data_IF_997866349908
#
_entry.id   IF_997866349908
#
_cell.length_a   1.000
_cell.length_b   1.000
_cell.length_c   1.000
_cell.angle_alpha   90.00
_cell.angle_beta   90.00
_cell.angle_gamma   90.00
#
_symmetry.space_group_name_H-M   'P 1'
#
loop_
_entity.id
_entity.type
_entity.pdbx_description
1 polymer ?
#
# COMPACT_ATOMS: atom_id res chain seq x y z
N UNK A 1 13.97 9.09 12.52
CA UNK A 1 12.85 8.19 12.86
C UNK A 1 11.77 8.49 13.38
N UNK A 2 10.34 7.84 13.40
CA UNK A 2 9.18 7.85 14.06
C UNK A 2 8.90 7.49 15.53
N UNK A 3 10.32 8.13 15.94
CA UNK A 3 10.44 7.63 17.65
C UNK A 3 9.57 8.62 18.38
N UNK A 4 8.31 8.86 18.89
CA UNK A 4 7.58 9.78 19.43
C UNK A 4 8.41 10.29 20.48
N UNK A 5 8.20 11.62 20.64
CA UNK A 5 8.76 12.67 21.67
C UNK A 5 8.34 13.16 22.62
N UNK A 6 7.09 13.56 21.94
CA UNK A 6 5.97 14.38 22.34
C UNK A 6 4.52 14.54 22.92
N UNK A 7 4.99 13.29 24.32
CA UNK A 7 3.61 12.68 24.64
C UNK A 7 2.76 13.95 25.26
N UNK A 8 3.22 15.09 25.91
CA UNK A 8 3.01 16.17 26.62
C UNK A 8 1.74 16.74 25.67
N UNK A 9 2.43 16.84 24.43
CA UNK A 9 1.55 17.80 23.06
C UNK A 9 0.56 17.35 22.37
N UNK A 10 0.85 15.45 22.57
CA UNK A 10 -0.53 14.96 21.78
C UNK A 10 -1.51 14.42 23.26
N UNK A 11 -0.99 14.59 24.16
CA UNK A 11 -2.52 14.47 25.18
C UNK A 11 -3.22 15.70 25.35
N UNK A 12 -2.68 17.16 25.26
CA UNK A 12 -2.84 18.45 25.38
C UNK A 12 -3.92 18.47 23.96
N UNK A 13 -2.81 18.31 22.82
CA UNK A 13 -3.78 18.67 21.33
C UNK A 13 -5.32 17.51 21.56
N UNK A 14 -4.94 16.69 21.63
CA UNK A 14 -6.03 15.42 21.37
C UNK A 14 -7.31 16.09 22.76
N UNK A 15 -6.95 16.32 23.64
CA UNK A 15 -8.03 16.60 24.56
C UNK A 15 -8.96 17.73 24.10
N UNK A 16 -8.23 18.79 23.38
CA UNK A 16 -8.55 20.31 22.80
C UNK A 16 -9.49 19.37 21.58
N UNK A 17 -9.00 18.69 20.68
CA UNK A 17 -9.75 17.98 19.59
C UNK A 17 -11.14 17.80 20.08
N UNK A 18 -11.23 16.80 20.92
CA UNK A 18 -12.35 15.88 21.80
C UNK A 18 -13.43 17.37 21.98
N UNK A 19 -12.94 18.13 22.45
CA UNK A 19 -13.46 19.13 23.15
C UNK A 19 -14.17 20.03 22.24
N UNK A 20 -13.38 20.69 21.21
CA UNK A 20 -13.48 21.24 19.66
C UNK A 20 -14.81 20.76 19.00
N UNK A 21 -14.85 19.34 19.04
CA UNK A 21 -15.72 18.97 18.56
C UNK A 21 -17.17 18.69 18.96
N UNK A 22 -17.34 18.34 19.89
CA UNK A 22 -18.17 18.52 21.02
C UNK A 22 -18.74 19.72 20.90
N UNK A 23 -18.52 20.52 21.63
CA UNK A 23 -18.39 22.06 21.24
C UNK A 23 -19.94 22.23 19.60
N UNK A 24 -19.00 22.14 18.72
CA UNK A 24 -19.42 21.87 17.64
C UNK A 24 -20.55 21.03 17.49
N UNK A 25 -20.43 19.71 17.85
CA UNK A 25 -22.17 19.13 17.71
C UNK A 25 -22.95 19.84 18.65
N UNK A 26 -22.54 19.98 19.79
CA UNK A 26 -23.45 21.07 20.23
C UNK A 26 -25.06 22.16 19.74
N UNK A 27 -24.08 22.46 18.90
CA UNK A 27 -24.76 23.37 17.93
C UNK A 27 -25.56 22.98 16.72
N UNK A 28 -25.64 21.76 16.96
CA UNK A 28 -26.23 21.09 15.76
C UNK A 28 -26.01 21.19 14.24
N UNK A 29 -24.70 21.34 13.83
CA UNK A 29 -24.79 21.69 12.60
C UNK A 29 -23.39 20.48 12.40
N UNK A 30 -24.24 19.53 11.45
CA UNK A 30 -23.40 17.80 11.45
C UNK A 30 -22.81 18.22 10.34
N UNK A 31 -22.52 18.82 9.10
CA UNK A 31 -21.58 19.38 8.18
C UNK A 31 -20.49 20.07 8.60
N UNK A 32 -20.21 21.21 9.72
CA UNK A 32 -19.52 21.40 9.85
C UNK A 32 -18.89 20.51 11.20
N UNK A 33 -19.52 19.74 11.91
CA UNK A 33 -18.67 18.38 12.92
C UNK A 33 -17.76 17.60 12.01
N UNK A 34 -18.40 17.35 10.57
CA UNK A 34 -17.74 16.53 9.74
C UNK A 34 -16.83 16.95 9.59
N UNK A 35 -16.63 18.12 8.84
CA UNK A 35 -15.70 18.32 8.10
C UNK A 35 -14.27 18.54 9.30
N UNK A 36 -14.75 19.37 10.62
CA UNK A 36 -13.92 19.43 11.61
C UNK A 36 -12.90 18.16 12.15
N UNK A 37 -13.74 17.09 12.16
CA UNK A 37 -13.45 15.53 12.12
C UNK A 37 -12.42 15.26 11.22
N UNK A 38 -12.38 15.29 10.16
CA UNK A 38 -11.81 14.97 9.04
C UNK A 38 -10.24 16.08 9.38
N UNK A 39 -10.78 17.08 9.42
CA UNK A 39 -9.32 18.23 9.48
C UNK A 39 -8.59 17.70 11.17
N UNK A 40 -9.25 17.29 11.68
CA UNK A 40 -8.17 17.07 13.13
C UNK A 40 -7.53 15.24 12.57
N UNK A 41 -8.48 14.25 11.80
CA UNK A 41 -7.73 13.26 11.40
C UNK A 41 -6.44 13.48 10.75
N UNK A 42 -6.43 14.48 9.91
CA UNK A 42 -5.36 14.52 9.01
C UNK A 42 -4.13 15.63 9.81
N UNK A 43 -4.63 16.05 10.37
CA UNK A 43 -3.21 16.89 11.71
C UNK A 43 -3.08 15.92 12.46
N UNK A 44 -3.89 15.07 13.30
CA UNK A 44 -3.06 14.34 14.10
C UNK A 44 -2.42 13.01 13.60
N UNK A 45 -2.27 12.82 12.70
CA UNK A 45 -1.74 11.62 11.68
C UNK A 45 -0.50 12.00 11.58
N UNK A 46 -0.34 13.43 10.73
CA UNK A 46 0.85 14.15 10.30
C UNK A 46 2.03 14.54 11.39
N UNK A 47 1.18 14.99 12.89
CA UNK A 47 1.80 15.29 13.73
C UNK A 47 2.26 14.55 15.28
N UNK A 48 0.92 13.62 14.98
CA UNK A 48 1.80 12.82 16.24
C UNK A 48 1.41 10.69 15.51
N UNK A 49 2.05 10.34 14.35
CA UNK A 49 1.75 9.78 14.13
C UNK A 49 1.28 8.66 14.54
N UNK A 50 2.69 8.02 15.23
CA UNK A 50 2.36 6.52 15.98
C UNK A 50 1.77 6.54 17.30
N UNK A 51 1.56 7.88 18.12
CA UNK A 51 0.48 7.81 19.28
C UNK A 51 -0.61 8.16 19.00
N UNK A 52 -0.84 8.10 17.66
CA UNK A 52 -2.90 8.65 16.82
C UNK A 52 -2.86 7.30 16.39
N UNK A 53 -2.40 6.81 15.37
CA UNK A 53 -2.50 5.69 15.33
C UNK A 53 -2.80 4.30 16.37
N UNK A 54 -2.11 4.29 17.25
CA UNK A 54 -2.46 3.59 18.56
C UNK A 54 -3.63 3.76 19.02
N UNK A 55 -3.98 5.23 19.10
CA UNK A 55 -5.59 5.87 19.99
C UNK A 55 -6.49 5.52 18.32
N UNK A 56 -6.37 5.41 17.07
CA UNK A 56 -7.60 4.72 16.08
C UNK A 56 -7.36 3.15 16.42
N UNK A 57 -6.59 2.41 16.84
CA UNK A 57 -6.31 1.45 16.65
C UNK A 57 -6.88 0.64 18.04
N UNK A 58 -7.36 1.44 18.95
CA UNK A 58 -7.59 0.82 20.49
C UNK A 58 -9.10 1.46 20.52
N UNK A 59 -9.78 2.16 19.96
CA UNK A 59 -10.88 3.13 19.81
C UNK A 59 -11.62 1.66 19.46
N UNK A 60 -13.33 2.07 18.82
CA UNK A 60 -14.21 0.96 18.67
C UNK A 60 -14.08 0.83 17.49
N UNK A 61 -14.01 -0.40 17.02
CA UNK A 61 -14.00 -0.58 15.29
C UNK A 61 -15.67 -0.70 15.01
N UNK A 62 -15.52 0.26 13.63
CA UNK A 62 -16.94 -0.31 13.10
C UNK A 62 -17.28 0.95 12.55
N UNK A 63 -18.85 0.86 12.11
CA UNK A 63 -19.79 2.62 11.55
C UNK A 63 -19.08 3.86 12.74
N UNK A 64 -18.19 4.57 12.91
CA UNK A 64 -17.75 5.04 14.27
C UNK A 64 -18.68 5.91 14.36
N UNK A 65 -19.29 6.78 15.38
CA UNK A 65 -19.32 8.33 15.52
C UNK A 65 -17.52 8.87 16.31
N UNK A 66 -17.32 9.12 15.22
CA UNK A 66 -16.16 9.78 15.64
C UNK A 66 -15.65 10.76 16.66
N UNK A 67 -15.38 10.69 17.95
CA UNK A 67 -15.40 11.37 18.79
C UNK A 67 -16.59 11.92 19.20
N UNK A 68 -17.76 10.98 19.26
CA UNK A 68 -19.30 10.73 20.02
C UNK A 68 -18.98 10.96 21.78
N UNK A 69 -18.20 10.36 21.81
CA UNK A 69 -17.87 10.02 23.41
C UNK A 69 -16.81 11.35 23.50
N UNK A 70 -17.07 11.76 25.59
CA UNK A 70 -15.77 12.45 25.36
C UNK A 70 -14.50 11.87 25.87
N UNK A 71 -13.47 12.52 25.80
CA UNK A 71 -11.93 12.41 25.78
C UNK A 71 -11.86 11.19 27.25
N UNK A 72 -12.58 11.48 28.22
CA UNK A 72 -12.40 10.40 29.22
C UNK A 72 -12.88 9.32 28.89
N UNK A 73 -14.31 9.14 28.23
CA UNK A 73 -14.76 7.84 28.32
C UNK A 73 -14.11 7.23 27.36
N UNK A 74 -13.25 8.08 26.58
CA UNK A 74 -12.60 7.12 25.29
C UNK A 74 -11.20 6.52 25.92
N UNK A 75 -10.66 7.34 26.65
CA UNK A 75 -9.60 6.64 27.57
C UNK A 75 -10.00 5.52 28.44
N UNK A 76 -10.76 5.71 28.95
CA UNK A 76 -11.35 4.75 29.78
C UNK A 76 -11.57 3.29 29.07
N UNK A 77 -12.30 3.32 27.71
CA UNK A 77 -12.37 2.66 26.97
C UNK A 77 -10.85 1.95 26.70
N UNK A 78 -9.97 2.68 26.54
CA UNK A 78 -8.52 1.71 25.44
C UNK A 78 -7.53 1.46 27.26
N UNK A 79 -7.87 2.36 28.30
CA UNK A 79 -7.40 1.53 29.76
C UNK A 79 -7.93 0.22 29.40
N UNK A 80 -9.07 -0.14 29.51
CA UNK A 80 -9.84 -1.28 29.95
C UNK A 80 -9.37 -2.57 28.90
N UNK A 81 -9.76 -1.86 27.78
CA UNK A 81 -8.74 -2.88 26.20
C UNK A 81 -7.51 -3.76 26.99
N UNK A 82 -6.96 -3.05 27.28
CA UNK A 82 -5.52 -2.67 27.56
C UNK A 82 -5.24 -3.60 28.81
N UNK A 83 -5.90 -3.97 29.47
CA UNK A 83 -6.19 -4.00 31.33
C UNK A 83 -5.49 -3.39 32.25
N UNK A 84 -5.42 -2.23 31.98
CA UNK A 84 -4.67 -1.26 32.55
C UNK A 84 -5.72 -0.80 33.78
N UNK A 85 -5.02 -0.90 34.86
CA UNK A 85 -6.27 -0.46 36.11
C UNK A 85 -5.47 1.23 36.44
N UNK A 86 -6.29 1.89 35.24
CA UNK A 86 -5.59 3.51 36.38
C UNK A 86 -7.36 4.10 36.21
N UNK A 87 -7.62 4.82 37.38
CA UNK A 87 -8.92 5.68 37.16
C UNK A 87 -8.76 6.74 36.71
N UNK A 88 -9.76 6.81 35.91
CA UNK A 88 -9.93 8.31 35.03
C UNK A 88 -11.22 9.46 36.11
N UNK A 89 -10.61 10.15 36.56
CA UNK A 89 -11.17 10.95 37.36
C UNK A 89 -11.58 12.08 36.17
N UNK A 90 -11.72 13.60 36.77
CA UNK A 90 -12.47 14.58 36.05
C UNK A 90 -11.25 15.90 36.44
N UNK A 91 -9.75 15.27 37.53
CA UNK A 91 -8.81 16.41 37.52
C UNK A 91 -7.65 16.15 36.33
N UNK A 92 -7.38 17.06 35.88
CA UNK A 92 -6.25 17.26 34.77
C UNK A 92 -5.39 16.33 35.22
N UNK A 93 -4.18 15.96 36.29
CA UNK A 93 -3.32 15.07 37.07
C UNK A 93 -3.58 13.77 36.55
N UNK A 94 -4.54 13.34 37.18
CA UNK A 94 -5.38 11.79 36.45
C UNK A 94 -5.46 11.65 35.32
N UNK A 95 -5.94 12.33 34.32
CA UNK A 95 -5.74 12.27 33.30
C UNK A 95 -4.92 12.16 32.35
N UNK A 96 -4.06 12.91 32.70
CA UNK A 96 -2.32 13.30 32.51
C UNK A 96 -1.97 11.18 32.35
N UNK A 97 -2.05 11.51 34.29
CA UNK A 97 -1.55 10.22 34.67
C UNK A 97 -2.21 8.56 33.85
N UNK A 98 -3.12 8.79 33.92
CA UNK A 98 -3.74 7.72 32.67
C UNK A 98 -3.12 7.63 31.10
N UNK A 99 -3.81 8.85 30.95
CA UNK A 99 -2.80 8.76 29.13
C UNK A 99 -1.53 8.15 28.87
N UNK A 100 -0.98 8.55 29.85
CA UNK A 100 0.85 8.11 29.96
C UNK A 100 0.77 6.58 30.12
N UNK A 101 0.22 5.92 31.44
CA UNK A 101 -0.04 4.89 31.43
C UNK A 101 -0.40 4.31 30.58
N UNK A 102 -1.52 4.22 29.32
CA UNK A 102 -1.94 3.55 28.17
C UNK A 102 -0.74 3.97 26.98
N UNK A 103 0.04 5.17 27.37
CA UNK A 103 0.85 5.17 25.92
C UNK A 103 1.77 4.35 26.35
N UNK A 104 2.79 4.11 27.62
CA UNK A 104 3.70 3.16 28.17
C UNK A 104 3.43 2.06 28.01
N UNK A 105 1.70 1.59 28.06
CA UNK A 105 1.19 0.21 27.79
C UNK A 105 1.02 -0.29 25.81
N UNK A 106 1.37 0.84 25.23
CA UNK A 106 1.34 0.48 23.92
C UNK A 106 2.20 0.24 23.64
N UNK A 107 3.49 1.32 23.91
CA UNK A 107 5.20 0.74 23.59
C UNK A 107 5.82 -0.36 24.43
N UNK A 108 5.05 -0.97 25.35
CA UNK A 108 5.47 -2.44 25.59
C UNK A 108 4.55 -3.49 24.75
N UNK A 109 3.60 -3.15 24.13
CA UNK A 109 2.51 -4.05 23.00
C UNK A 109 3.58 -3.87 21.75
N UNK A 110 3.77 -2.48 21.59
CA UNK A 110 4.83 -2.27 20.25
C UNK A 110 6.22 -3.54 19.93
N UNK A 111 6.58 -3.24 21.51
CA UNK A 111 7.98 -4.84 21.60
C UNK A 111 7.71 -5.52 21.66
N UNK A 112 6.73 -6.12 21.94
CA UNK A 112 5.99 -7.74 22.07
C UNK A 112 6.10 -8.29 20.53
N UNK A 113 5.37 -7.30 20.16
CA UNK A 113 4.72 -7.70 18.48
C UNK A 113 5.72 -7.42 17.39
N UNK A 114 7.11 -6.79 17.90
CA UNK A 114 7.92 -6.45 17.05
C UNK A 114 9.29 -7.35 16.68
N UNK A 115 9.12 -8.19 18.02
CA UNK A 115 10.35 -8.89 19.17
C UNK A 115 11.03 -9.37 17.62
N UNK A 116 10.03 -10.43 16.96
CA UNK A 116 10.30 -11.63 16.11
C UNK A 116 10.97 -10.84 15.20
N UNK A 117 10.16 -9.70 14.66
CA UNK A 117 10.61 -9.32 13.09
C UNK A 117 11.89 -8.32 13.16
N UNK A 118 11.98 -7.87 14.86
CA UNK A 118 13.40 -7.13 14.50
C UNK A 118 14.76 -7.80 14.89
N UNK A 119 14.50 -9.16 15.68
CA UNK A 119 15.30 -10.30 15.74
C UNK A 119 16.53 -10.06 14.52
N UNK A 120 16.70 -9.98 13.89
CA UNK A 120 17.31 -10.23 12.56
C UNK A 120 17.74 -8.81 11.92
N UNK A 121 17.33 -7.97 12.41
CA UNK A 121 17.43 -6.37 12.00
C UNK A 121 17.09 -6.05 10.75
N UNK A 122 15.81 -6.53 10.22
CA UNK A 122 15.48 -6.09 8.71
C UNK A 122 15.81 -5.05 8.28
N UNK A 123 16.05 -4.91 6.60
CA UNK A 123 16.50 -3.67 5.86
C UNK A 123 15.28 -3.63 5.05
N UNK A 124 15.08 -2.93 5.23
CA UNK A 124 13.27 -2.74 3.88
C UNK A 124 13.26 -1.35 2.91
N UNK A 125 13.46 -2.04 1.79
CA UNK A 125 13.55 -0.71 0.52
C UNK A 125 12.28 -0.37 0.31
N UNK A 126 11.91 0.78 0.33
CA UNK A 126 10.75 0.98 -0.36
C UNK A 126 10.34 2.14 -1.30
N UNK A 127 9.81 2.90 -1.96
CA UNK A 127 9.66 4.13 -2.66
C UNK A 127 8.69 5.23 -2.06
N UNK A 128 8.68 6.33 -2.27
CA UNK A 128 8.25 7.57 -1.39
C UNK A 128 7.16 8.31 -3.15
N UNK A 129 6.14 8.11 -3.34
CA UNK A 129 5.55 9.03 -4.33
C UNK A 129 3.98 9.36 -4.15
N UNK A 130 3.80 10.36 -5.05
CA UNK A 130 2.41 11.32 -4.50
C UNK A 130 1.35 11.10 -5.73
N UNK A 131 0.24 10.48 -5.65
CA UNK A 131 -0.67 10.58 -6.93
C UNK A 131 -1.74 11.58 -6.68
N UNK A 132 -1.48 11.99 -7.84
CA UNK A 132 -2.42 13.71 -8.66
C UNK A 132 -3.71 13.88 -7.81
N UNK A 133 -4.28 11.85 -8.39
CA UNK A 133 -5.84 12.01 -8.17
C UNK A 133 -5.62 10.43 -8.54
N UNK A 134 -6.69 9.48 -7.58
CA UNK A 134 -6.75 8.59 -8.27
C UNK A 134 -7.04 8.08 -9.72
N UNK A 135 -6.57 6.86 -10.04
CA UNK A 135 -7.04 6.62 -11.27
C UNK A 135 -6.84 4.69 -11.42
N UNK A 136 -7.81 4.35 -11.73
CA UNK A 136 -7.95 2.72 -12.22
C UNK A 136 -7.13 2.53 -13.53
N UNK A 137 -6.91 3.44 -14.18
CA UNK A 137 -5.47 3.54 -15.26
C UNK A 137 -4.12 4.00 -15.19
N UNK A 138 -3.86 3.98 -13.93
CA UNK A 138 -2.67 4.53 -13.42
C UNK A 138 -1.79 3.72 -13.15
N UNK A 139 -1.71 2.39 -13.77
CA UNK A 139 -0.43 1.55 -14.22
C UNK A 139 0.49 1.53 -15.13
N UNK A 140 -0.22 2.27 -16.20
CA UNK A 140 0.56 2.90 -17.06
C UNK A 140 1.17 4.35 -16.93
N UNK A 141 0.22 5.10 -16.38
CA UNK A 141 0.25 6.94 -15.97
C UNK A 141 0.08 7.44 -17.56
N UNK A 142 -0.16 6.71 -18.64
CA UNK A 142 -0.63 7.32 -19.67
C UNK A 142 0.51 8.41 -19.90
N UNK A 143 1.69 7.91 -19.95
CA UNK A 143 2.67 8.74 -19.90
C UNK A 143 3.59 9.27 -20.92
N UNK A 144 3.94 8.26 -21.77
CA UNK A 144 4.65 8.16 -23.02
C UNK A 144 3.60 9.61 -23.86
N UNK A 145 2.41 9.73 -23.87
CA UNK A 145 1.93 10.64 -24.58
C UNK A 145 1.31 11.84 -23.34
N UNK A 146 2.73 12.73 -23.03
CA UNK A 146 2.64 14.10 -21.75
C UNK A 146 1.30 14.47 -21.70
N UNK A 147 0.53 15.08 -23.03
CA UNK A 147 -0.74 15.43 -23.32
C UNK A 147 -1.93 14.62 -22.08
N UNK A 148 -1.71 13.47 -22.40
CA UNK A 148 -2.99 12.90 -22.15
C UNK A 148 -3.33 12.49 -20.18
N UNK A 149 -2.26 12.11 -19.67
CA UNK A 149 -2.97 11.77 -18.07
C UNK A 149 -1.21 12.15 -17.66
N UNK A 150 -1.56 12.62 -16.56
CA UNK A 150 0.11 13.11 -15.09
C UNK A 150 -0.88 12.45 -13.95
N UNK A 151 -0.49 11.63 -13.55
CA UNK A 151 -1.28 10.86 -12.25
C UNK A 151 -0.49 11.57 -11.10
N UNK A 152 1.19 11.47 -10.92
CA UNK A 152 1.79 11.61 -10.19
C UNK A 152 2.17 13.46 -9.87
N UNK A 153 2.33 13.84 -8.45
CA UNK A 153 2.94 14.75 -8.50
C UNK A 153 4.62 14.71 -8.58
N UNK A 154 5.36 15.26 -8.55
CA UNK A 154 6.46 15.59 -8.99
C UNK A 154 7.30 15.47 -7.84
N UNK A 155 8.44 14.73 -7.23
CA UNK A 155 8.83 14.67 -6.11
C UNK A 155 8.94 13.25 -5.13
N UNK A 156 9.72 12.34 -5.91
CA UNK A 156 9.94 10.57 -5.14
C UNK A 156 11.00 10.44 -4.64
N UNK A 157 10.85 9.73 -4.25
CA UNK A 157 12.11 9.22 -3.12
C UNK A 157 12.24 7.36 -3.56
N UNK A 158 13.42 7.11 -3.24
CA UNK A 158 14.12 5.62 -2.95
C UNK A 158 14.70 5.38 -1.52
N UNK A 159 14.38 4.81 -1.02
CA UNK A 159 14.38 5.02 0.41
C UNK A 159 14.94 3.19 0.95
N UNK A 160 15.48 3.33 2.22
CA UNK A 160 15.76 2.39 2.81
C UNK A 160 15.69 2.64 4.38
N UNK A 161 14.91 1.69 4.94
CA UNK A 161 14.60 1.52 6.45
C UNK A 161 14.97 0.50 6.76
N UNK A 162 15.44 0.67 7.57
CA UNK A 162 16.25 -0.21 9.41
C UNK A 162 16.09 0.23 10.49
N UNK A 163 15.92 -1.37 10.92
CA UNK A 163 15.31 -1.02 12.30
C UNK A 163 16.46 -0.83 13.39
N UNK A 164 16.49 -0.31 14.11
CA UNK A 164 16.99 0.13 15.27
C UNK A 164 16.27 -0.25 16.77
N UNK A 165 16.53 -1.35 17.08
CA UNK A 165 15.62 -1.99 17.69
C UNK A 165 14.00 -1.80 17.28
N UNK A 166 13.04 -1.19 18.26
CA UNK A 166 11.76 -0.99 17.75
C UNK A 166 11.54 0.63 17.00
N UNK A 167 12.21 1.32 16.66
CA UNK A 167 11.99 2.16 15.77
C UNK A 167 12.68 1.95 14.93
N UNK A 168 12.03 2.44 13.63
CA UNK A 168 12.79 2.49 12.18
C UNK A 168 13.21 4.16 12.07
N UNK A 169 15.01 3.85 11.55
CA UNK A 169 15.57 4.96 11.04
C UNK A 169 15.35 4.97 9.14
N UNK A 170 15.55 6.45 8.53
CA UNK A 170 14.83 5.67 7.37
C UNK A 170 16.39 6.67 6.85
N UNK A 171 17.08 5.95 6.12
CA UNK A 171 18.34 6.25 4.69
C UNK A 171 17.63 6.80 3.48
N UNK A 172 17.62 7.70 2.76
CA UNK A 172 17.73 8.21 1.66
C UNK A 172 18.56 7.68 0.51
N UNK A 173 18.13 6.81 -0.11
CA UNK A 173 19.05 6.57 -1.09
C UNK A 173 19.46 7.36 -2.89
N UNK A 174 18.09 7.82 -3.15
CA UNK A 174 17.56 8.71 -3.92
C UNK A 174 16.74 9.58 -3.66
N UNK A 175 16.67 10.76 -3.92
CA UNK A 175 15.64 12.15 -4.53
C UNK A 175 15.46 12.78 -5.70
N UNK A 176 14.40 12.80 -6.19
CA UNK A 176 13.96 13.26 -7.25
C UNK A 176 13.06 14.56 -6.75
N UNK A 177 12.97 15.90 -6.90
CA UNK A 177 11.90 16.68 -6.91
C UNK A 177 11.18 16.98 -8.36
N UNK A 178 11.81 16.37 -9.51
CA UNK A 178 11.13 16.91 -10.62
C UNK A 178 10.35 15.72 -11.63
N UNK A 179 10.98 14.25 -10.29
CA UNK A 179 10.79 12.96 -11.12
C UNK A 179 9.57 12.28 -10.03
N UNK A 180 9.50 11.05 -10.68
CA UNK A 180 8.72 10.17 -10.26
C UNK A 180 9.88 8.64 -10.04
N UNK A 181 9.92 7.93 -8.64
CA UNK A 181 10.71 6.63 -8.38
C UNK A 181 9.58 5.86 -7.93
N UNK A 182 9.76 4.46 -8.85
CA UNK A 182 8.63 3.36 -8.20
C UNK A 182 9.30 2.11 -8.64
N UNK A 183 8.22 0.96 -8.00
CA UNK A 183 8.34 -0.56 -8.08
C UNK A 183 9.37 -1.04 -7.94
N UNK A 184 10.28 -0.48 -6.74
CA UNK A 184 11.56 -1.39 -6.62
C UNK A 184 11.68 -3.08 -6.12
N UNK A 185 12.52 -3.25 -7.05
CA UNK A 185 12.95 -5.12 -6.75
C UNK A 185 13.98 -5.17 -6.99
N UNK A 186 14.39 -5.67 -5.42
CA UNK A 186 15.55 -6.30 -5.18
C UNK A 186 16.24 -7.42 -5.52
N UNK A 187 17.36 -7.45 -6.33
CA UNK A 187 17.76 -8.83 -6.59
C UNK A 187 18.54 -9.71 -5.31
N UNK A 188 18.73 -10.89 -5.97
CA UNK A 188 18.72 -12.30 -4.83
C UNK A 188 19.97 -11.83 -3.94
N UNK A 189 21.08 -11.19 -4.97
CA UNK A 189 22.07 -11.69 -3.92
C UNK A 189 22.28 -10.15 -3.23
N UNK A 190 20.54 -9.21 -2.43
CA UNK A 190 20.31 -8.79 -1.46
C UNK A 190 21.04 -7.05 -2.10
N UNK A 191 22.51 -6.78 -2.97
CA UNK A 191 23.02 -5.69 -3.51
C UNK A 191 22.19 -5.12 -4.47
N UNK A 192 21.85 -5.34 -5.15
CA UNK A 192 21.61 -4.70 -6.42
C UNK A 192 19.94 -4.35 -6.63
N UNK A 193 18.93 -3.37 -7.01
CA UNK A 193 18.38 -2.96 -6.68
C UNK A 193 17.60 -2.12 -7.99
N UNK A 194 16.81 -2.84 -8.74
CA UNK A 194 16.24 -2.34 -9.87
C UNK A 194 14.74 -2.05 -9.73
N UNK A 195 14.46 -0.44 -10.27
CA UNK A 195 13.55 0.40 -9.98
C UNK A 195 12.88 0.77 -11.30
N UNK A 196 11.82 2.00 -11.06
CA UNK A 196 11.15 2.70 -12.18
C UNK A 196 11.47 3.97 -12.39
N UNK A 197 12.01 4.81 -12.49
CA UNK A 197 12.23 5.91 -12.88
C UNK A 197 11.77 7.10 -14.17
N UNK A 198 10.86 8.46 -13.72
CA UNK A 198 10.91 9.11 -14.58
C UNK A 198 11.23 10.01 -14.19
N UNK A 199 12.13 11.00 -14.75
CA UNK A 199 13.16 12.31 -14.76
C UNK A 199 12.37 13.17 -14.74
N UNK A 200 11.50 13.55 -15.92
CA UNK A 200 10.53 14.96 -15.51
C UNK A 200 9.16 14.24 -15.91
N UNK A 201 8.28 14.75 -15.40
CA UNK A 201 6.99 14.57 -15.80
C UNK A 201 6.35 14.76 -17.31
N UNK A 202 7.55 15.81 -17.88
CA UNK A 202 6.74 16.46 -19.13
C UNK A 202 7.65 15.53 -20.52
N UNK A 203 8.92 16.02 -20.05
CA UNK A 203 10.05 15.96 -20.82
C UNK A 203 10.61 14.36 -20.59
N UNK A 204 10.57 13.12 -20.21
CA UNK A 204 10.68 11.88 -19.71
C UNK A 204 9.68 10.93 -19.66
N UNK A 205 9.62 10.21 -20.14
CA UNK A 205 8.90 8.69 -19.95
C UNK A 205 9.90 7.55 -18.73
N UNK A 206 8.70 6.74 -18.12
CA UNK A 206 9.61 6.13 -16.66
C UNK A 206 10.34 4.85 -17.77
N UNK A 207 11.39 4.67 -17.04
CA UNK A 207 12.51 3.71 -17.64
C UNK A 207 13.09 2.68 -16.42
N UNK A 208 13.46 1.64 -16.65
CA UNK A 208 13.91 0.91 -15.80
C UNK A 208 15.58 1.17 -15.40
N UNK A 209 15.95 1.49 -14.10
CA UNK A 209 17.40 1.45 -13.60
C UNK A 209 17.51 0.56 -12.60
N UNK A 210 18.86 0.55 -12.41
CA UNK A 210 19.32 -0.58 -11.57
C UNK A 210 20.45 0.26 -10.52
N UNK A 211 20.50 0.45 -9.01
CA UNK A 211 21.30 0.74 -8.25
C UNK A 211 21.96 -0.50 -7.47
N UNK A 212 23.24 -0.25 -7.02
CA UNK A 212 24.15 -1.20 -6.74
C UNK A 212 23.87 -0.38 -5.00
N UNK A 213 23.49 -0.74 -4.21
CA UNK A 213 23.10 -0.36 -2.97
C UNK A 213 24.46 -0.07 -2.13
N UNK A 214 25.56 -0.67 -2.27
CA UNK A 214 26.92 -0.44 -1.53
C UNK A 214 27.58 0.79 -2.35
N UNK A 215 27.26 0.97 -3.69
CA UNK A 215 27.99 1.95 -3.91
C UNK A 215 27.44 3.30 -4.89
N UNK A 216 26.52 3.16 -4.63
CA UNK A 216 25.38 4.38 -4.86
C UNK A 216 25.41 4.09 -6.26
N UNK A 217 26.32 3.55 -7.22
CA UNK A 217 25.86 3.66 -8.49
C UNK A 217 24.70 3.21 -9.07
N UNK A 218 24.08 4.30 -10.11
CA UNK A 218 23.03 4.23 -10.66
C UNK A 218 23.54 3.76 -12.00
N UNK A 219 22.55 2.68 -12.57
CA UNK A 219 22.81 2.42 -14.08
C UNK A 219 21.50 2.37 -14.98
N UNK A 220 20.73 3.22 -16.16
CA UNK A 220 19.92 2.75 -16.65
C UNK A 220 19.67 1.63 -17.92
N UNK A 221 18.52 1.07 -17.71
CA UNK A 221 18.69 -0.02 -18.51
C UNK A 221 18.32 -0.21 -19.77
N UNK A 222 17.09 0.50 -19.55
CA UNK A 222 16.13 0.74 -21.16
C UNK A 222 15.97 2.48 -21.47
N UNK A 223 15.64 2.67 -22.73
CA UNK A 223 15.67 4.00 -23.06
C UNK A 223 15.16 4.22 -24.11
N UNK A 224 14.42 5.38 -24.82
CA UNK A 224 13.66 5.89 -25.39
C UNK A 224 12.46 7.12 -25.30
N UNK A 225 11.78 7.61 -26.35
CA UNK A 225 10.54 8.38 -26.01
C UNK A 225 9.42 7.15 -26.52
N UNK A 226 8.22 7.79 -25.89
CA UNK A 226 6.82 7.55 -26.59
C UNK A 226 6.63 6.05 -26.16
N UNK A 227 7.26 5.64 -24.83
CA UNK A 227 7.10 4.26 -24.03
C UNK A 227 6.97 4.81 -22.68
N UNK A 228 6.67 4.08 -21.54
CA UNK A 228 6.91 3.49 -20.22
C UNK A 228 7.34 2.23 -20.32
N UNK A 229 8.19 2.30 -19.37
CA UNK A 229 8.92 0.66 -18.89
C UNK A 229 9.13 0.62 -17.60
N UNK A 230 8.19 -0.10 -16.86
CA UNK A 230 7.62 0.04 -15.49
C UNK A 230 7.66 -1.75 -14.84
N UNK A 231 7.65 -1.65 -13.19
CA UNK A 231 6.99 -2.66 -12.88
C UNK A 231 8.37 -4.20 -12.97
N UNK A 232 9.48 -3.63 -13.27
CA UNK A 232 10.61 -4.44 -13.58
C UNK A 232 10.45 -5.69 -12.30
N UNK A 233 11.08 -7.13 -12.58
CA UNK A 233 11.15 -8.01 -11.47
C UNK A 233 12.35 -8.86 -12.16
N UNK A 234 13.82 -8.97 -11.44
CA UNK A 234 14.47 -9.81 -11.58
C UNK A 234 13.81 -11.73 -11.60
N UNK A 235 14.75 -12.05 -12.51
CA UNK A 235 14.63 -13.85 -12.94
C UNK A 235 15.54 -14.24 -12.36
N UNK A 236 15.16 -15.62 -12.24
CA UNK A 236 16.62 -16.54 -11.50
C UNK A 236 17.54 -16.95 -12.58
N UNK A 237 17.64 -16.11 -13.74
CA UNK A 237 18.47 -16.70 -14.39
C UNK A 237 19.27 -15.15 -15.37
N UNK A 238 18.96 -13.72 -13.94
CA UNK A 238 19.18 -13.07 -13.98
C UNK A 238 18.84 -11.80 -15.25
N UNK A 239 17.66 -12.22 -15.67
CA UNK A 239 16.89 -11.91 -16.82
C UNK A 239 16.10 -10.66 -15.89
N UNK A 240 15.61 -9.85 -17.05
CA UNK A 240 14.77 -9.07 -16.41
C UNK A 240 13.37 -8.97 -17.20
N UNK A 241 12.05 -9.26 -16.28
CA UNK A 241 10.82 -9.25 -17.09
C UNK A 241 10.20 -7.56 -16.13
N UNK A 242 9.00 -6.94 -17.54
CA UNK A 242 9.01 -5.84 -17.30
C UNK A 242 7.93 -5.53 -18.07
N UNK A 243 6.56 -4.77 -17.23
CA UNK A 243 5.71 -4.35 -18.56
C UNK A 243 6.48 -2.88 -19.40
N UNK A 244 5.99 -2.68 -19.85
CA UNK A 244 5.94 -1.81 -21.46
C UNK A 244 5.13 -1.69 -22.63
N UNK A 245 4.65 0.11 -22.47
CA UNK A 245 3.95 0.41 -23.71
C UNK A 245 4.39 -0.09 -24.85
N UNK A 246 5.58 -0.31 -25.31
CA UNK A 246 6.17 -0.25 -26.58
C UNK A 246 5.37 -1.31 -27.42
N UNK A 247 4.16 -2.04 -26.75
CA UNK A 247 3.01 -2.14 -27.88
C UNK A 247 2.29 -1.36 -28.75
N UNK A 248 2.32 -0.26 -28.23
CA UNK A 248 1.84 1.00 -29.04
C UNK A 248 0.36 0.30 -29.14
N UNK A 249 -0.40 -0.04 -28.30
CA UNK A 249 -1.75 0.27 -28.20
C UNK A 249 -1.87 1.00 -27.49
N UNK A 250 -3.46 1.55 -27.43
CA UNK A 250 -4.16 1.79 -26.23
C UNK A 250 -5.54 0.94 -25.68
N UNK A 251 -6.04 1.72 -24.44
CA UNK A 251 -7.15 0.89 -24.17
C UNK A 251 -8.30 1.42 -24.76
N UNK A 252 -9.69 0.80 -24.93
CA UNK A 252 -10.81 0.66 -25.84
C UNK A 252 -11.28 1.47 -25.71
N UNK A 253 -11.57 2.09 -24.55
CA UNK A 253 -12.54 3.24 -24.06
C UNK A 253 -11.77 4.34 -23.80
N UNK A 254 -10.49 4.40 -24.03
CA UNK A 254 -9.56 5.89 -23.20
C UNK A 254 -7.80 5.45 -24.07
N UNK A 255 -7.44 6.97 -24.29
CA UNK A 255 -6.36 6.88 -25.06
C UNK A 255 -5.28 6.90 -23.99
N UNK A 256 -5.31 6.11 -22.95
CA UNK A 256 -4.08 5.70 -21.87
C UNK A 256 -3.21 4.42 -22.91
N UNK A 257 -2.50 4.65 -22.85
CA UNK A 257 -1.19 3.14 -23.21
C UNK A 257 -1.77 2.14 -22.79
N UNK A 258 -1.38 0.90 -22.90
CA UNK A 258 -1.89 -0.31 -22.99
C UNK A 258 -0.11 -0.43 -22.56
N UNK A 259 0.19 -1.39 -21.17
CA UNK A 259 1.52 -2.35 -21.32
C UNK A 259 1.07 -3.92 -21.27
N UNK A 260 2.19 -4.08 -21.85
CA UNK A 260 2.54 -5.70 -21.78
C UNK A 260 3.35 -5.96 -21.61
N UNK A 261 3.64 -7.53 -20.88
CA UNK A 261 5.09 -7.39 -20.36
C UNK A 261 6.26 -7.98 -21.65
N UNK A 262 7.52 -7.36 -21.24
CA UNK A 262 8.62 -7.47 -22.10
C UNK A 262 10.04 -8.45 -21.33
N UNK A 263 10.84 -8.68 -21.88
CA UNK A 263 12.31 -9.37 -21.00
C UNK A 263 13.35 -8.78 -21.86
N UNK A 264 14.44 -8.68 -21.17
CA UNK A 264 15.21 -8.35 -21.66
C UNK A 264 16.59 -8.91 -21.18
N UNK A 265 17.47 -9.00 -21.26
CA UNK A 265 18.62 -9.31 -20.22
C UNK A 265 19.27 -8.24 -19.19
N UNK A 266 20.15 -8.41 -18.25
CA UNK A 266 20.87 -7.96 -17.45
C UNK A 266 21.04 -6.51 -17.67
N UNK A 267 21.89 -6.41 -18.31
CA UNK A 267 21.80 -5.01 -19.41
C UNK A 267 20.92 -4.50 -20.11
N UNK A 268 20.02 -4.65 -19.97
CA UNK A 268 18.73 -4.08 -20.89
C UNK A 268 18.85 -4.28 -22.35
N UNK A 269 19.74 -5.50 -22.77
CA UNK A 269 20.03 -6.31 -24.24
C UNK A 269 18.63 -6.92 -24.28
N UNK A 270 19.11 -7.01 -25.76
CA UNK A 270 18.23 -8.57 -26.52
C UNK A 270 16.72 -8.57 -26.14
N UNK A 271 15.82 -7.10 -25.87
CA UNK A 271 14.66 -7.01 -25.60
C UNK A 271 13.48 -7.84 -26.18
N UNK A 272 12.32 -8.29 -25.81
CA UNK A 272 11.17 -9.07 -26.89
C UNK A 272 10.11 -8.72 -25.83
N UNK A 273 9.38 -8.54 -26.71
CA UNK A 273 8.02 -8.61 -26.22
C UNK A 273 7.77 -10.46 -25.97
N UNK A 274 7.15 -10.73 -24.76
CA UNK A 274 6.08 -11.73 -23.95
C UNK A 274 5.06 -12.06 -23.65
N UNK A 275 3.84 -11.00 -23.37
CA UNK A 275 3.32 -10.68 -23.42
C UNK A 275 2.12 -10.12 -24.65
N UNK A 276 0.88 -10.70 -24.91
CA UNK A 276 0.56 -10.62 -26.52
C UNK A 276 -1.12 -9.95 -26.00
N UNK A 277 -1.73 -9.34 -24.73
CA UNK A 277 -2.59 -9.01 -24.45
C UNK A 277 -3.49 -8.07 -24.86
N UNK A 278 -4.37 -8.10 -25.29
CA UNK A 278 -5.79 -7.03 -25.79
C UNK A 278 -4.98 -5.27 -24.86
N UNK A 279 -5.15 -5.95 -23.73
CA UNK A 279 -5.03 -4.34 -22.50
C UNK A 279 -4.04 -4.74 -21.72
N UNK A 280 -3.94 -4.13 -20.31
CA UNK A 280 -2.94 -4.49 -19.41
C UNK A 280 -2.55 -5.50 -18.80
N UNK A 281 -1.28 -5.67 -18.97
CA UNK A 281 -0.87 -6.52 -17.84
C UNK A 281 0.21 -6.04 -16.91
N UNK A 282 -0.06 -6.18 -16.04
CA UNK A 282 0.51 -5.16 -14.71
C UNK A 282 0.84 -6.30 -13.74
N UNK A 283 1.69 -5.38 -12.54
CA UNK A 283 2.15 -6.17 -11.05
C UNK A 283 2.58 -7.55 -11.34
N UNK A 284 3.74 -7.94 -11.96
CA UNK A 284 4.60 -9.21 -12.06
C UNK A 284 4.86 -9.39 -10.77
N UNK A 285 4.57 -11.18 -10.83
CA UNK A 285 5.46 -11.41 -9.14
C UNK A 285 6.13 -13.04 -10.13
N UNK A 286 7.62 -12.56 -9.40
CA UNK A 286 8.04 -14.44 -9.67
C UNK A 286 7.35 -15.53 -8.39
N UNK A 287 7.03 -16.10 -8.99
CA UNK A 287 6.73 -17.44 -7.43
C UNK A 287 8.33 -18.47 -7.54
N UNK A 288 8.10 -19.25 -6.29
CA UNK A 288 8.99 -20.02 -5.54
C UNK A 288 9.40 -20.99 -6.62
N UNK A 289 8.58 -21.27 -7.53
CA UNK A 289 8.78 -22.17 -8.65
C UNK A 289 9.36 -21.98 -9.99
N UNK A 290 9.47 -20.72 -10.12
CA UNK A 290 9.79 -20.07 -11.09
C UNK A 290 8.99 -19.82 -12.19
N UNK A 291 7.71 -19.93 -11.97
CA UNK A 291 6.62 -18.67 -12.87
C UNK A 291 6.60 -17.87 -12.43
N UNK A 292 5.80 -16.71 -13.25
CA UNK A 292 5.35 -15.69 -13.10
C UNK A 292 3.92 -15.41 -13.17
N UNK A 293 2.94 -14.87 -11.57
CA UNK A 293 1.87 -14.65 -11.64
C UNK A 293 1.81 -12.99 -12.28
N UNK A 294 0.86 -12.52 -12.45
CA UNK A 294 0.50 -11.05 -13.19
C UNK A 294 -1.03 -11.07 -13.05
N UNK A 295 -1.50 -9.27 -12.93
CA UNK A 295 -2.79 -9.15 -13.45
C UNK A 295 -3.00 -8.91 -14.65
N UNK A 296 -3.91 -9.46 -15.42
CA UNK A 296 -4.26 -9.07 -16.67
C UNK A 296 -5.57 -9.01 -16.42
N UNK A 297 -5.58 -7.67 -17.06
CA UNK A 297 -7.08 -6.66 -17.67
C UNK A 297 -7.52 -7.50 -19.25
N UNK A 298 -8.93 -7.61 -18.65
CA UNK A 298 -9.58 -8.78 -19.39
C UNK A 298 -11.11 -7.90 -20.10
N UNK A 299 -10.76 -6.85 -20.41
CA UNK A 299 -11.46 -6.18 -21.26
C UNK A 299 -12.56 -6.45 -22.64
N UNK A 300 -13.63 -7.02 -22.40
CA UNK A 300 -14.79 -7.80 -22.82
C UNK A 300 -16.18 -7.79 -22.44
N UNK A 301 -16.79 -8.08 -23.36
CA UNK A 301 -18.30 -7.16 -23.12
C UNK A 301 -19.04 -8.46 -22.16
N UNK A 302 -18.70 -9.38 -21.39
CA UNK A 302 -19.02 -10.16 -19.88
C UNK A 302 -19.58 -9.53 -19.67
N UNK A 303 -21.00 -9.68 -19.15
CA UNK A 303 -21.58 -9.08 -17.88
C UNK A 303 -21.69 -7.54 -17.47
N UNK A 304 -20.39 -6.56 -18.44
CA UNK A 304 -19.45 -5.75 -18.43
C UNK A 304 -18.54 -5.46 -16.81
N UNK A 305 -18.15 -7.09 -16.47
CA UNK A 305 -17.56 -6.89 -15.39
C UNK A 305 -15.94 -6.43 -15.48
N UNK A 306 -15.37 -6.37 -16.73
CA UNK A 306 -13.94 -6.15 -16.98
C UNK A 306 -12.89 -6.58 -16.26
N UNK A 307 -13.20 -8.17 -16.08
CA UNK A 307 -12.44 -8.09 -14.63
C UNK A 307 -10.74 -8.18 -14.86
N UNK A 308 -10.06 -8.31 -13.96
CA UNK A 308 -8.91 -8.03 -13.90
C UNK A 308 -8.08 -8.87 -12.92
N UNK A 309 -8.24 -10.52 -13.21
CA UNK A 309 -7.69 -11.70 -12.58
C UNK A 309 -6.52 -11.71 -13.04
N UNK A 310 -6.29 -13.31 -11.92
CA UNK A 310 -4.63 -13.28 -12.14
C UNK A 310 -4.47 -14.47 -12.66
N UNK A 311 -3.38 -14.13 -13.90
CA UNK A 311 -2.88 -15.31 -14.51
C UNK A 311 -1.62 -15.56 -14.25
N UNK A 312 -0.94 -16.69 -14.89
CA UNK A 312 0.32 -17.42 -14.29
C UNK A 312 1.01 -17.63 -16.26
N UNK A 313 2.01 -17.83 -15.97
CA UNK A 313 3.03 -18.02 -17.08
C UNK A 313 4.34 -18.11 -17.09
N UNK A 314 5.22 -18.99 -17.74
CA UNK A 314 6.93 -19.17 -17.61
C UNK A 314 7.57 -17.86 -17.89
N UNK A 315 8.47 -17.72 -17.21
CA UNK A 315 9.10 -16.64 -17.54
C UNK A 315 9.55 -16.23 -19.18
N UNK A 316 9.76 -17.15 -20.08
CA UNK A 316 9.60 -16.80 -21.72
C UNK A 316 8.51 -16.31 -21.92
N UNK A 317 7.34 -16.47 -21.50
CA UNK A 317 6.03 -15.78 -21.89
C UNK A 317 5.03 -17.26 -22.38
N UNK A 318 5.39 -18.29 -22.14
CA UNK A 318 4.86 -19.49 -22.38
C UNK A 318 3.67 -20.26 -21.31
N UNK A 319 2.82 -21.05 -22.18
CA UNK A 319 2.39 -21.57 -20.39
C UNK A 319 1.52 -20.70 -20.09
N UNK A 320 0.74 -19.67 -20.47
CA UNK A 320 -0.09 -18.59 -19.86
C UNK A 320 -1.66 -19.43 -19.74
N UNK A 321 -1.52 -19.18 -18.56
CA UNK A 321 -2.92 -19.80 -17.85
C UNK A 321 -3.79 -18.74 -16.81
N UNK A 322 -4.67 -18.77 -16.63
CA UNK A 322 -5.63 -18.47 -15.34
C UNK A 322 -4.79 -19.03 -13.88
N UNK A 323 -5.06 -18.07 -13.16
CA UNK A 323 -4.73 -18.31 -11.58
C UNK A 323 -5.85 -18.22 -10.79
N UNK A 324 -6.96 -17.18 -10.87
CA UNK A 324 -7.64 -16.92 -9.87
C UNK A 324 -8.63 -16.00 -10.83
N UNK A 325 -9.83 -16.29 -10.55
CA UNK A 325 -10.63 -14.99 -11.05
C UNK A 325 -11.25 -14.51 -12.32
N UNK A 326 -11.05 -15.60 -13.34
CA UNK A 326 -11.43 -15.42 -14.84
C UNK A 326 -12.90 -15.60 -14.67
N UNK A 327 -13.35 -15.91 -13.84
CA UNK A 327 -14.89 -16.19 -13.94
C UNK A 327 -15.79 -15.73 -12.80
N UNK A 328 -15.14 -15.06 -12.12
CA UNK A 328 -15.63 -14.42 -10.73
C UNK A 328 -16.22 -13.08 -11.37
N UNK A 329 -17.64 -12.68 -10.86
CA UNK A 329 -18.48 -11.14 -10.75
C UNK A 329 -17.26 -10.42 -9.78
N UNK A 330 -16.75 -10.74 -8.58
CA UNK A 330 -16.15 -10.31 -7.82
C UNK A 330 -15.40 -11.09 -6.62
N UNK A 331 -13.94 -10.63 -6.66
CA UNK A 331 -13.84 -9.22 -6.78
C UNK A 331 -13.37 -8.87 -8.25
N UNK A 332 -13.55 -7.80 -8.82
CA UNK A 332 -13.40 -7.66 -10.30
C UNK A 332 -11.53 -7.28 -10.29
N UNK A 333 -10.75 -6.67 -9.72
CA UNK A 333 -9.41 -6.58 -9.83
C UNK A 333 -8.58 -7.52 -8.75
N UNK A 334 -7.82 -8.05 -8.58
CA UNK A 334 -6.92 -7.90 -7.90
C UNK A 334 -5.49 -8.14 -8.45
N UNK A 335 -4.69 -7.08 -7.64
CA UNK A 335 -3.37 -6.56 -7.77
C UNK A 335 -2.54 -6.91 -6.97
N UNK A 336 -1.41 -5.98 -7.04
CA UNK A 336 -0.03 -5.97 -6.16
C UNK A 336 0.37 -7.29 -5.32
N UNK A 337 0.46 -8.54 -5.96
CA UNK A 337 0.49 -10.45 -5.31
C UNK A 337 1.72 -10.33 -4.98
N UNK A 338 1.89 -10.95 -3.79
CA UNK A 338 3.02 -11.73 -3.80
C UNK A 338 2.94 -13.16 -2.96
N UNK A 339 3.52 -13.88 -3.25
CA UNK A 339 3.60 -15.01 -2.69
C UNK A 339 3.90 -15.38 -1.22
N UNK A 340 3.01 -15.96 -0.32
CA UNK A 340 3.64 -16.17 1.24
C UNK A 340 4.39 -17.38 1.15
N UNK A 341 5.86 -16.87 1.86
CA UNK A 341 6.98 -17.67 1.64
C UNK A 341 6.52 -19.13 2.02
N UNK A 342 7.22 -19.85 1.35
CA UNK A 342 6.63 -21.69 1.61
C UNK A 342 5.42 -22.15 1.53
N UNK A 343 4.57 -21.39 0.56
CA UNK A 343 3.25 -21.83 0.73
C UNK A 343 3.10 -21.75 -0.72
N UNK A 344 1.79 -22.19 -1.70
CA UNK A 344 1.23 -21.43 -2.82
C UNK A 344 -0.05 -20.47 -2.63
N UNK A 345 0.16 -19.96 -1.56
CA UNK A 345 -1.13 -19.06 -1.28
C UNK A 345 -0.19 -17.83 -1.73
N UNK A 346 -1.27 -16.59 -2.03
CA UNK A 346 -0.70 -15.22 -2.63
C UNK A 346 -1.63 -14.47 -1.84
N UNK A 347 -1.06 -13.40 -1.54
CA UNK A 347 -1.27 -12.30 -0.54
C UNK A 347 -1.48 -11.32 -1.28
N UNK A 348 -2.79 -10.24 -1.64
CA UNK A 348 -2.73 -9.57 -2.64
C UNK A 348 -3.98 -8.20 -2.42
N UNK A 349 -4.37 -7.09 -3.42
CA UNK A 349 -5.21 -6.36 -3.00
C UNK A 349 -6.43 -6.42 -3.73
N UNK A 350 -7.62 -6.64 -3.41
CA UNK A 350 -8.64 -6.80 -3.96
C UNK A 350 -10.00 -5.50 -3.75
N UNK A 351 -9.82 -5.55 -5.56
CA UNK A 351 -10.78 -3.49 -5.41
C UNK A 351 -11.75 -4.44 -6.70
N UNK A 352 -12.25 -3.38 -6.85
CA UNK A 352 -13.76 -3.28 -7.76
C UNK A 352 -12.89 -2.37 -9.26
N UNK A 353 -13.49 -2.62 -10.09
CA UNK A 353 -12.98 -2.21 -11.35
C UNK A 353 -12.45 -0.10 -11.43
N UNK A 354 -13.40 0.63 -11.22
CA UNK A 354 -13.02 2.04 -11.05
C UNK A 354 -12.51 2.20 -9.66
N UNK A 355 -11.89 1.31 -9.07
CA UNK A 355 -11.23 1.44 -7.78
C UNK A 355 -9.65 2.22 -7.82
N UNK A 356 -9.41 3.23 -7.84
CA UNK A 356 -7.84 3.53 -7.39
C UNK A 356 -6.59 2.41 -6.74
N UNK A 357 -6.16 1.83 -7.38
CA UNK A 357 -5.28 1.55 -7.07
C UNK A 357 -4.42 0.77 -5.49
N UNK A 358 -5.45 0.47 -4.81
CA UNK A 358 -5.69 0.41 -3.12
C UNK A 358 -7.51 -0.27 -3.40
N UNK A 359 -7.22 -0.88 -2.12
CA UNK A 359 -8.20 -1.83 -1.76
C UNK A 359 -8.26 -2.49 -0.31
N UNK A 360 -8.67 -3.84 -0.43
CA UNK A 360 -9.17 -4.88 1.02
C UNK A 360 -7.89 -5.67 0.48
N UNK A 361 -7.00 -6.34 1.88
CA UNK A 361 -5.63 -7.34 1.89
C UNK A 361 -7.01 -8.58 1.62
N UNK A 362 -6.25 -9.83 0.96
CA UNK A 362 -6.74 -11.02 1.28
C UNK A 362 -5.74 -11.79 1.11
N UNK A 363 -5.82 -13.22 1.23
CA UNK A 363 -5.25 -14.25 1.03
C UNK A 363 -5.52 -15.29 -0.15
N UNK A 364 -5.04 -15.50 -1.23
CA UNK A 364 -5.59 -16.34 -2.21
C UNK A 364 -5.01 -17.65 -1.88
N UNK A 365 -5.89 -18.69 -1.61
CA UNK A 365 -5.26 -20.47 -1.48
C UNK A 365 -6.08 -21.06 -3.04
N UNK A 366 -5.67 -21.25 -3.65
CA UNK A 366 -5.82 -21.66 -5.06
C UNK A 366 -5.95 -23.34 -5.22
N UNK A 367 -5.93 -23.59 -3.96
CA UNK A 367 -6.60 -25.17 -3.82
C UNK A 367 -7.39 -24.92 -2.93
N UNK A 368 -8.02 -24.03 -2.22
CA UNK A 368 -9.52 -24.23 -2.10
C UNK A 368 -10.34 -23.46 -3.05
N UNK A 369 -9.77 -22.86 -3.88
CA UNK A 369 -11.09 -22.49 -4.69
C UNK A 369 -10.40 -21.51 -5.72
N UNK A 370 -11.04 -20.81 -7.10
CA UNK A 370 -10.25 -20.16 -8.13
C UNK A 370 -11.32 -18.73 -8.56
N UNK A 371 -12.22 -19.09 -7.96
CA UNK A 371 -13.09 -17.80 -8.17
C UNK A 371 -14.15 -17.15 -7.38
N UNK A 372 -14.35 -15.69 -7.33
CA UNK A 372 -15.07 -15.29 -5.70
C UNK A 372 -14.77 -15.43 -4.66
N UNK A 373 -15.28 -15.31 -3.73
CA UNK A 373 -14.89 -15.83 -2.22
C UNK A 373 -14.53 -17.00 -2.19
N UNK A 374 -14.32 -18.39 -3.16
CA UNK A 374 -13.89 -19.50 -3.22
C UNK A 374 -11.94 -19.33 -2.83
N UNK A 375 -11.97 -20.02 -1.91
CA UNK A 375 -10.35 -20.03 -1.92
C UNK A 375 -9.50 -18.08 -1.28
N UNK A 376 -10.32 -17.27 -1.03
CA UNK A 376 -9.90 -15.95 -0.44
C UNK A 376 -10.73 -15.96 1.39
N UNK A 377 -9.57 -15.37 1.61
CA UNK A 377 -9.77 -14.75 3.01
C UNK A 377 -9.17 -13.65 3.06
N UNK A 378 -10.34 -12.44 3.01
CA UNK A 378 -9.94 -11.40 3.95
C UNK A 378 -9.24 -11.21 5.07
N UNK A 379 -8.43 -10.38 5.23
CA UNK A 379 -7.22 -10.78 6.39
C UNK A 379 -7.67 -8.55 6.99
N UNK A 380 -7.30 -8.47 8.06
CA UNK A 380 -7.22 -7.26 8.81
C UNK A 380 -6.76 -5.72 8.15
N UNK A 381 -8.25 -5.34 8.55
CA UNK A 381 -8.75 -5.72 10.39
C UNK A 381 -10.40 -6.13 9.10
N UNK A 382 -10.52 -6.53 8.62
CA UNK A 382 -11.74 -7.45 7.51
C UNK A 382 -11.30 -8.78 7.78
N UNK A 383 -11.91 -9.48 8.12
CA UNK A 383 -12.02 -11.09 8.73
C UNK A 383 -12.92 -11.89 7.39
N UNK A 384 -14.06 -11.08 7.25
CA UNK A 384 -15.38 -11.41 6.36
C UNK A 384 -14.95 -10.94 4.73
N UNK A 385 -15.55 -11.80 3.74
CA UNK A 385 -16.04 -11.19 2.37
C UNK A 385 -16.89 -9.42 2.47
N UNK A 386 -16.48 -8.83 1.67
CA UNK A 386 -17.35 -7.68 1.34
C UNK A 386 -18.36 -7.75 0.65
N UNK A 387 -19.57 -6.83 0.78
CA UNK A 387 -20.75 -6.87 -0.32
C UNK A 387 -20.37 -6.98 -1.73
N UNK A 388 -20.60 -7.89 -2.79
CA UNK A 388 -19.80 -8.06 -3.85
C UNK A 388 -20.29 -6.10 -4.41
N UNK A 389 -19.36 -6.01 -5.29
CA UNK A 389 -19.70 -4.67 -5.85
C UNK A 389 -18.59 -4.52 -7.07
N UNK A 390 -19.23 -4.19 -8.34
CA UNK A 390 -18.86 -4.36 -9.56
C UNK A 390 -17.31 -3.49 -9.16
N UNK A 391 -18.01 -1.75 -9.21
CA UNK A 391 -17.28 -0.62 -9.17
C UNK A 391 -16.68 -0.20 -8.07
N UNK A 392 -16.67 -0.50 -7.43
CA UNK A 392 -16.23 0.62 -6.49
C UNK A 392 -16.10 -0.22 -4.85
N UNK A 393 -16.01 -1.94 -4.97
CA UNK A 393 -15.12 -2.76 -4.02
C UNK A 393 -14.21 -2.23 -3.42
N UNK A 394 -13.89 -2.49 -2.25
CA UNK A 394 -12.57 -1.82 -1.23
C UNK A 394 -12.50 0.09 -0.35
N UNK A 395 -13.54 0.46 -1.44
CA UNK A 395 -13.33 1.54 -1.77
C UNK A 395 -13.34 2.38 -0.07
N UNK A 396 -14.61 2.14 0.97
CA UNK A 396 -14.95 2.41 1.92
C UNK A 396 -13.60 1.68 3.22
N UNK A 397 -13.37 2.93 4.29
CA UNK A 397 -12.72 2.50 5.47
C UNK A 397 -11.60 2.55 5.26
N UNK A 398 -10.42 1.50 6.02
CA UNK A 398 -9.17 1.47 5.59
C UNK A 398 -8.30 0.69 4.38
N UNK A 399 -7.88 1.28 4.03
CA UNK A 399 -7.05 1.26 2.36
C UNK A 399 -5.62 0.27 2.50
N UNK A 400 -5.05 -0.55 1.86
CA UNK A 400 -4.25 -1.35 1.61
C UNK A 400 -3.38 -1.36 -0.04
N UNK A 401 -2.20 -1.24 0.01
CA UNK A 401 -1.33 -1.45 -0.89
C UNK A 401 0.03 -2.28 -0.35
N UNK A 402 0.45 -3.04 -1.82
CA UNK A 402 1.90 -3.50 -2.02
C UNK A 402 1.94 -4.25 -0.44
N UNK A 403 1.44 -5.25 -0.31
CA UNK A 403 1.66 -6.08 0.82
C UNK A 403 3.14 -7.08 0.26
N UNK A 404 3.61 -7.31 1.54
CA UNK A 404 4.92 -8.25 1.36
C UNK A 404 4.93 -9.38 2.37
N UNK A 405 4.03 -10.12 2.45
CA UNK A 405 3.99 -11.11 3.04
C UNK A 405 5.33 -11.55 3.92
N UNK A 406 5.95 -11.72 4.99
CA UNK A 406 6.98 -12.46 5.78
C UNK A 406 6.42 -13.61 6.06
N UNK A 407 5.11 -14.05 6.42
CA UNK A 407 4.64 -15.77 6.39
C UNK A 407 2.91 -15.56 6.50
N UNK A 408 2.29 -16.88 6.91
CA UNK A 408 0.99 -16.92 6.72
C UNK A 408 -0.08 -15.72 7.63
N UNK A 409 0.81 -15.43 8.49
CA UNK A 409 0.41 -14.39 9.80
C UNK A 409 0.75 -12.88 9.83
N UNK A 410 2.05 -12.88 9.04
CA UNK A 410 2.73 -11.71 9.15
C UNK A 410 2.73 -11.24 7.87
N UNK A 411 2.80 -9.57 8.00
CA UNK A 411 3.69 -9.11 6.83
C UNK A 411 3.56 -7.55 7.39
N UNK A 412 4.49 -7.07 5.82
CA UNK A 412 4.34 -5.69 5.42
C UNK A 412 3.50 -5.37 4.84
N UNK A 413 2.89 -3.56 4.74
CA UNK A 413 1.85 -3.36 4.10
C UNK A 413 2.10 -1.73 4.03
N UNK A 414 1.66 -1.34 2.88
CA UNK A 414 1.42 0.41 2.99
C UNK A 414 -0.02 0.22 3.09
N UNK A 415 -0.21 1.05 3.89
CA UNK A 415 -1.63 0.94 4.80
C UNK A 415 -2.51 2.48 5.44
N UNK A 416 -3.74 2.77 5.32
CA UNK A 416 -4.08 3.94 5.72
C UNK A 416 -5.76 3.37 6.30
N UNK A 417 -5.45 4.13 7.93
CA UNK A 417 -6.60 3.27 8.56
C UNK A 417 -7.99 4.16 8.37
N UNK A 418 -8.05 5.95 7.73
CA UNK A 418 -9.38 6.45 7.52
C UNK A 418 -9.62 6.23 6.12
N UNK A 419 -8.43 5.80 5.28
CA UNK A 419 -9.34 5.56 3.48
C UNK A 419 -9.61 6.78 3.07
N UNK A 420 -10.69 6.78 2.47
CA UNK A 420 -11.63 7.64 1.98
C UNK A 420 -12.46 9.10 2.80
N UNK A 421 -12.67 8.47 3.92
CA UNK A 421 -13.12 9.35 5.26
C UNK A 421 -12.66 10.17 5.28
N UNK A 422 -11.32 10.57 4.95
CA UNK A 422 -10.45 12.21 5.31
C UNK A 422 -10.43 12.45 3.72
N UNK A 423 -10.93 12.02 3.24
CA UNK A 423 -10.55 12.71 1.22
C UNK A 423 -9.13 12.57 0.67
N UNK A 424 -9.08 13.20 -0.50
CA UNK A 424 -7.63 12.93 -1.08
C UNK A 424 -7.11 14.31 -0.96
N UNK A 425 -5.56 14.14 -0.65
CA UNK A 425 -4.78 12.66 -0.80
C UNK A 425 -4.84 12.50 0.24
N UNK A 426 -5.17 10.48 0.04
CA UNK A 426 -4.59 9.68 1.45
C UNK A 426 -2.92 9.52 1.56
N UNK A 427 -2.91 9.21 3.03
CA UNK A 427 -1.31 9.10 3.57
C UNK A 427 -1.73 8.44 3.94
N UNK A 428 -0.50 7.30 2.98
CA UNK A 428 0.41 5.57 3.20
C UNK A 428 1.13 5.47 4.39
N UNK A 429 1.48 4.48 5.26
CA UNK A 429 2.34 4.67 6.00
C UNK A 429 3.03 3.10 5.80
N UNK A 430 4.15 2.80 5.70
CA UNK A 430 4.45 1.32 6.05
C UNK A 430 4.08 0.43 7.31
N UNK A 431 3.86 -0.49 7.45
CA UNK A 431 3.00 -1.26 8.74
C UNK A 431 3.81 -2.40 8.46
N UNK A 432 4.23 -2.79 9.79
CA UNK A 432 4.05 -4.07 10.43
C UNK A 432 2.51 -4.20 10.59
N UNK A 433 2.16 -5.81 10.04
CA UNK A 433 1.05 -6.35 10.77
C UNK A 433 0.50 -7.62 10.64
N UNK A 434 -0.19 -7.75 11.56
CA UNK A 434 -0.31 -9.78 11.75
C UNK A 434 -2.09 -9.75 10.41
N UNK A 435 -2.54 -10.97 10.65
CA UNK A 435 -3.56 -11.44 10.24
C UNK A 435 -4.97 -10.98 10.86
N UNK A 436 -4.57 -10.71 12.39
CA UNK A 436 -5.59 -9.60 12.90
C UNK A 436 -5.97 -8.32 13.12
N UNK A 437 -5.48 -8.05 11.92
CA UNK A 437 -4.71 -6.67 12.04
C UNK A 437 -4.23 -5.91 13.01
N UNK A 438 -3.63 -6.33 14.15
CA UNK A 438 -2.69 -5.77 15.06
C UNK A 438 -1.32 -5.04 14.03
N UNK A 439 -0.97 -3.88 14.48
CA UNK A 439 -0.28 -3.48 13.42
C UNK A 439 0.50 -2.54 14.29
N UNK A 440 1.36 -2.17 13.46
CA UNK A 440 2.64 -0.93 14.27
C UNK A 440 3.14 -0.30 13.03
N UNK A 441 3.03 1.13 13.68
CA UNK A 441 3.52 1.61 12.10
C UNK A 441 5.23 1.94 12.23
N UNK A 442 5.66 1.29 10.89
CA UNK A 442 7.21 1.72 11.06
C UNK A 442 7.93 2.84 10.15
N UNK A 443 6.85 3.57 9.29
CA UNK A 443 7.45 4.86 8.27
C UNK A 443 6.05 5.57 8.06
N UNK A 444 6.33 6.76 8.38
CA UNK A 444 5.08 7.87 7.19
C UNK A 444 5.99 9.02 7.01
N UNK A 445 5.29 9.68 5.95
CA UNK A 445 5.69 11.51 5.83
C UNK A 445 5.08 11.99 6.63
N UNK A 446 5.43 12.81 7.05
CA UNK A 446 5.00 13.83 8.13
C UNK A 446 4.97 15.15 7.40
N UNK A 447 5.32 15.61 6.21
CA UNK A 447 5.28 16.54 5.89
C UNK A 447 4.57 17.20 4.69
#
# INVERSE_FOLDING_TARGET
SLQPTDAKGFIVEIQKKYAEIQAIRQKGNQEETENKIKAVHRRLIRVYPVYYDWWLQDGTTGDVDWFGKSFNEELSVRLQKLNIKAPVTNTPESIESAFLSYLKACEQRRIKRLEAFTADKPEIVFTKYRTLRPSFFAYTEGVSDARAECNYIAGGALAKLKMNGIWAEVETLLTDEEGVVRDPNLHFDGQHLLFSWKKSRKEDDFHLYEMDLKTREIKQLTFGKGHADIEGIYLPDDNILFNSTRCGSTVDCWFTEVSNMYLCDREGRYMRQVGFDQVHTVTPTLLDDGRVVYTRWDYNDRGQVWAQPLFQMNPDGTGQAEYYGMNSWFPTTVAQIRQIPGTRKLMGVFMGHHTPQHGKLGIIDPEAGRDENEGVMFVAPVHKPEPERIDSYGKFTDQFQHPFPLSETEYLVSYTPLGYYVGHPMEFGVYWMNADGERELLVSDTR
#
